data_IF_435625619169
#
_entry.id   IF_435625619169
#
_cell.length_a   1.000
_cell.length_b   1.000
_cell.length_c   1.000
_cell.angle_alpha   90.00
_cell.angle_beta   90.00
_cell.angle_gamma   90.00
#
_symmetry.space_group_name_H-M   'P 1'
#
loop_
_entity.id
_entity.type
_entity.pdbx_description
1 polymer ?
#
# COMPACT_ATOMS: atom_id res chain seq x y z
N UNK A 1 13.92 -19.92 -7.99
CA UNK A 1 14.56 -18.58 -6.51
C UNK A 1 13.02 -17.95 -5.92
N UNK A 2 12.85 -18.19 -4.12
CA UNK A 2 11.93 -17.64 -4.02
C UNK A 2 11.97 -16.18 -3.91
N UNK A 3 11.38 -15.55 -4.15
CA UNK A 3 11.59 -14.12 -3.89
C UNK A 3 11.24 -13.66 -2.42
N UNK A 4 11.72 -13.24 -1.62
CA UNK A 4 11.95 -12.79 0.03
C UNK A 4 10.84 -11.61 -0.17
N UNK A 5 9.97 -11.64 -0.06
CA UNK A 5 8.77 -10.27 -0.18
C UNK A 5 9.32 -9.63 1.10
N UNK A 6 10.14 -8.59 0.87
CA UNK A 6 10.61 -7.42 1.82
C UNK A 6 9.67 -7.04 2.41
N UNK A 7 8.85 -7.43 3.78
CA UNK A 7 7.92 -6.90 4.50
C UNK A 7 8.43 -6.11 5.48
N UNK A 8 8.34 -4.74 5.81
CA UNK A 8 8.97 -3.87 6.58
C UNK A 8 7.99 -3.74 7.66
N UNK A 9 8.32 -3.37 8.97
CA UNK A 9 7.23 -3.06 10.04
C UNK A 9 7.23 -1.58 10.22
N UNK A 10 6.16 -1.18 10.07
CA UNK A 10 5.90 0.41 9.92
C UNK A 10 4.58 1.23 10.91
N UNK A 11 5.33 1.40 11.80
CA UNK A 11 3.79 1.58 12.85
C UNK A 11 3.21 1.06 13.50
N UNK A 12 4.13 -0.31 13.19
CA UNK A 12 3.01 -1.71 14.15
C UNK A 12 2.42 -2.19 12.85
N UNK A 13 2.31 -1.63 11.70
CA UNK A 13 1.55 -2.39 10.87
C UNK A 13 2.85 -3.13 9.87
N UNK A 14 2.26 -4.34 9.41
CA UNK A 14 3.81 -5.20 8.55
C UNK A 14 2.82 -4.86 7.17
N UNK A 15 3.81 -4.30 6.43
CA UNK A 15 3.94 -3.51 4.94
C UNK A 15 4.85 -3.98 3.96
N UNK A 16 4.66 -4.11 2.53
CA UNK A 16 5.66 -4.61 2.18
C UNK A 16 6.48 -3.63 1.37
N UNK A 17 7.21 -3.51 1.40
CA UNK A 17 7.92 -2.36 0.90
C UNK A 17 8.11 -2.00 -0.39
N UNK A 18 8.05 -3.11 -1.48
CA UNK A 18 7.43 -2.68 -2.49
C UNK A 18 6.51 -2.08 -3.25
N UNK A 19 5.53 -2.22 -2.16
CA UNK A 19 4.03 -1.79 -2.51
C UNK A 19 4.19 -0.63 -2.16
N UNK A 20 5.04 0.00 -0.58
CA UNK A 20 5.04 1.20 -0.60
C UNK A 20 5.54 2.39 -1.09
N UNK A 21 6.82 1.82 -1.94
CA UNK A 21 7.74 2.37 -2.74
C UNK A 21 6.97 3.04 -3.79
N UNK A 22 6.33 1.74 -4.42
CA UNK A 22 5.33 2.21 -5.78
C UNK A 22 4.25 3.28 -5.43
N UNK A 23 3.29 3.53 -3.96
CA UNK A 23 2.57 3.88 -3.57
C UNK A 23 3.03 5.69 -3.49
N UNK A 24 4.35 5.46 -3.01
CA UNK A 24 4.93 7.20 -2.99
C UNK A 24 5.23 7.81 -4.53
N UNK A 25 5.24 6.42 -4.88
CA UNK A 25 5.73 6.88 -6.91
C UNK A 25 5.29 7.42 -7.46
N UNK A 26 3.51 6.52 -7.73
CA UNK A 26 2.23 7.13 -7.76
C UNK A 26 1.90 8.36 -7.35
N UNK A 27 1.59 8.69 -6.03
CA UNK A 27 1.09 9.70 -5.76
C UNK A 27 2.25 10.96 -5.80
N UNK A 28 3.18 10.98 -5.78
CA UNK A 28 4.15 12.17 -6.22
C UNK A 28 4.56 12.08 -7.43
N UNK A 29 4.35 11.52 -8.65
CA UNK A 29 3.77 11.53 -9.92
C UNK A 29 2.78 12.01 -10.12
N UNK A 30 1.54 12.00 -9.22
CA UNK A 30 0.09 12.48 -9.98
C UNK A 30 0.07 13.67 -9.21
N UNK A 31 0.90 13.97 -7.90
CA UNK A 31 0.76 15.29 -7.47
C UNK A 31 1.79 16.31 -8.56
N UNK A 32 3.02 16.24 -8.83
CA UNK A 32 3.59 16.65 -10.13
C UNK A 32 2.69 17.23 -11.26
N UNK A 33 2.38 16.00 -11.42
CA UNK A 33 1.19 15.92 -13.21
C UNK A 33 0.52 16.70 -12.70
N UNK A 34 -0.52 17.03 -11.99
CA UNK A 34 -1.61 18.21 -11.68
C UNK A 34 -1.04 19.35 -10.96
N UNK A 35 0.23 19.45 -10.31
CA UNK A 35 0.64 20.78 -10.22
C UNK A 35 1.09 21.54 -11.42
N UNK A 36 1.82 21.11 -12.33
CA UNK A 36 2.54 21.45 -13.87
C UNK A 36 1.11 21.32 -14.78
N UNK A 37 -0.25 20.51 -14.73
CA UNK A 37 -1.63 21.16 -15.23
C UNK A 37 -1.70 22.31 -14.87
N UNK A 38 -1.85 22.97 -14.00
CA UNK A 38 -2.66 23.68 -13.06
C UNK A 38 -2.17 25.20 -13.51
N UNK A 39 -3.19 25.67 -14.16
CA UNK A 39 -2.78 27.57 -14.94
C UNK A 39 -2.45 28.44 -13.64
N UNK A 40 -1.25 28.72 -14.37
CA UNK A 40 -0.08 29.68 -13.74
C UNK A 40 -0.35 31.19 -13.25
N UNK A 41 -1.95 31.08 -13.48
CA UNK A 41 -2.41 32.86 -12.95
C UNK A 41 -2.76 33.23 -11.64
N UNK A 42 -2.52 31.74 -11.28
CA UNK A 42 -2.86 31.98 -9.17
C UNK A 42 -2.68 30.52 -8.66
N UNK A 43 -1.49 31.31 -7.97
CA UNK A 43 -0.25 30.45 -7.21
C UNK A 43 -1.11 29.30 -6.31
N UNK A 44 -2.68 30.12 -5.66
CA UNK A 44 -3.52 29.28 -4.83
C UNK A 44 -3.95 28.13 -5.57
N UNK A 45 -4.25 28.33 -6.81
CA UNK A 45 -4.87 27.33 -7.76
C UNK A 45 -3.99 26.25 -8.04
N UNK A 46 -2.65 26.45 -8.28
CA UNK A 46 -1.77 25.64 -8.50
C UNK A 46 -1.58 24.39 -7.43
N UNK A 47 -1.77 25.26 -6.43
CA UNK A 47 -1.83 24.22 -4.77
C UNK A 47 -2.74 23.04 -4.74
N UNK A 48 -4.13 23.86 -4.92
CA UNK A 48 -5.13 23.30 -5.05
C UNK A 48 -5.13 21.93 -6.06
N UNK A 49 -4.46 22.08 -7.08
CA UNK A 49 -4.33 20.88 -8.27
C UNK A 49 -3.51 20.20 -7.71
N UNK A 50 -2.53 20.28 -7.09
CA UNK A 50 -1.31 19.77 -6.85
C UNK A 50 -1.94 18.96 -5.46
N UNK A 51 -2.56 19.73 -4.55
CA UNK A 51 -3.55 18.57 -3.45
C UNK A 51 -4.45 17.40 -4.57
N UNK A 52 -5.50 17.89 -5.34
CA UNK A 52 -6.50 17.11 -5.83
C UNK A 52 -5.53 16.00 -6.58
N UNK A 53 -4.55 16.37 -7.39
CA UNK A 53 -3.48 15.26 -7.66
C UNK A 53 -2.76 14.33 -7.00
N UNK A 54 -2.80 14.36 -5.69
CA UNK A 54 -2.24 13.85 -4.17
C UNK A 54 -3.63 13.02 -4.02
N UNK A 55 -4.50 13.19 -3.68
CA UNK A 55 -6.00 12.81 -3.23
C UNK A 55 -5.88 11.46 -4.27
N UNK A 56 -6.11 12.24 -5.67
CA UNK A 56 -6.21 11.09 -6.73
C UNK A 56 -5.44 9.89 -6.66
N UNK A 57 -4.13 10.33 -7.14
CA UNK A 57 -2.88 9.26 -7.06
C UNK A 57 -2.85 8.41 -5.90
N UNK A 58 -3.17 9.36 -4.34
CA UNK A 58 -3.89 8.30 -3.50
C UNK A 58 -4.67 7.47 -3.22
N UNK A 59 -6.06 7.75 -3.98
CA UNK A 59 -7.06 6.91 -4.21
C UNK A 59 -6.56 5.59 -5.33
N UNK A 60 -5.27 6.03 -6.22
CA UNK A 60 -5.21 5.26 -7.51
C UNK A 60 -4.04 4.20 -6.52
N UNK A 61 -3.51 4.85 -5.69
CA UNK A 61 -2.58 3.30 -5.13
C UNK A 61 -3.51 3.05 -4.15
N UNK A 62 -4.32 2.91 -3.15
CA UNK A 62 -5.02 1.89 -2.18
C UNK A 62 -6.12 1.49 -3.27
N UNK A 63 -6.46 1.65 -4.40
CA UNK A 63 -6.81 0.17 -5.59
C UNK A 63 -6.13 -0.62 -6.20
N UNK A 64 -5.11 0.31 -6.44
CA UNK A 64 -3.93 -0.65 -7.27
C UNK A 64 -2.97 -1.62 -6.00
N UNK A 65 -2.73 -1.02 -4.70
CA UNK A 65 -1.97 -2.03 -3.63
C UNK A 65 -3.03 -2.59 -3.03
N UNK A 66 -3.70 -3.50 -3.82
CA UNK A 66 -4.88 -4.89 -3.22
C UNK A 66 -4.34 -5.43 -1.47
N UNK A 67 -4.98 -5.17 -0.42
CA UNK A 67 -4.29 -5.31 0.55
C UNK A 67 -4.28 -7.15 0.66
N UNK A 68 -3.31 -7.30 0.87
CA UNK A 68 -2.57 -8.95 0.59
C UNK A 68 -3.22 -9.52 1.70
N UNK A 69 -5.01 -9.66 1.52
CA UNK A 69 -5.63 -10.92 3.12
C UNK A 69 -5.00 -12.19 2.52
N UNK A 70 -3.62 -12.66 2.48
CA UNK A 70 -3.64 -13.96 2.89
C UNK A 70 -4.03 -14.62 4.40
N UNK A 71 -5.20 -14.90 5.07
CA UNK A 71 -5.46 -15.72 5.94
C UNK A 71 -5.10 -16.71 5.42
N UNK A 72 -3.72 -17.26 5.96
CA UNK A 72 -3.11 -18.26 6.25
C UNK A 72 -3.85 -18.61 7.52
N UNK A 73 -5.26 -19.56 7.09
CA UNK A 73 -5.60 -20.07 8.09
C UNK A 73 -4.69 -21.38 8.21
N UNK A 74 -3.32 -21.52 9.16
CA UNK A 74 -2.94 -22.86 9.40
C UNK A 74 -3.72 -23.75 9.52
N UNK A 75 -4.46 -24.24 9.38
CA UNK A 75 -5.85 -25.10 9.92
C UNK A 75 -4.70 -26.86 9.94
N UNK A 76 -3.71 -26.86 9.99
CA UNK A 76 -2.68 -27.78 10.45
C UNK A 76 -2.24 -28.40 11.54
N UNK A 77 -3.31 -28.21 12.48
CA UNK A 77 -2.92 -28.90 13.79
C UNK A 77 -4.37 -29.45 14.03
N UNK A 78 -4.39 -30.34 13.32
CA UNK A 78 -5.47 -31.69 13.44
C UNK A 78 -4.95 -32.84 14.46
N UNK A 79 -5.02 -32.77 15.94
CA UNK A 79 -5.25 -33.73 16.53
C UNK A 79 -4.02 -35.17 16.12
N UNK A 80 -3.32 -35.26 16.92
CA UNK A 80 -2.87 -36.78 17.15
C UNK A 80 -2.17 -36.38 18.59
N UNK A 81 -2.31 -36.56 19.89
CA UNK A 81 -1.55 -36.47 20.77
C UNK A 81 -2.24 -36.44 21.80
N UNK A 82 -2.51 -37.62 22.47
CA UNK A 82 -2.73 -37.80 24.32
C UNK A 82 -4.35 -37.95 24.25
N UNK A 83 -4.52 -39.22 24.45
CA UNK A 83 -6.40 -39.96 24.74
C UNK A 83 -5.65 -41.17 25.01
N UNK A 84 -5.18 -41.47 26.89
CA UNK A 84 -5.90 -42.56 27.63
C UNK A 84 -5.40 -43.75 26.57
N UNK A 85 -4.23 -44.45 27.79
CA UNK A 85 -4.28 -44.97 28.73
C UNK A 85 -5.40 -46.39 28.88
N UNK A 86 -4.57 -47.71 28.67
CA UNK A 86 -5.29 -49.10 29.25
C UNK A 86 -4.20 -49.60 28.67
#
# INVERSE_FOLDING_TARGET
MKEKKDLVEIWGDVVELRSLVLAICISSGSTMGAFFLAPSDDQTKQLFFGLAGAVIGFIISTVFIKPKRILKTDENQQTNGQGEHD
#
